data_IF_815964251051
#
_entry.id   IF_815964251051
#
_cell.length_a   1.000
_cell.length_b   1.000
_cell.length_c   1.000
_cell.angle_alpha   90.00
_cell.angle_beta   90.00
_cell.angle_gamma   90.00
#
_symmetry.space_group_name_H-M   'P 1'
#
loop_
_entity.id
_entity.type
_entity.pdbx_description
1 polymer ?
#
# COMPACT_ATOMS: atom_id res chain seq x y z
N UNK A 1 0.16 -5.22 -17.77
CA UNK A 1 0.32 -4.53 -16.18
C UNK A 1 0.85 -3.46 -16.44
N UNK A 2 0.24 -2.50 -15.45
CA UNK A 2 1.16 -1.37 -15.04
C UNK A 2 0.69 -0.77 -13.33
N UNK A 3 1.67 0.21 -13.16
CA UNK A 3 2.10 0.71 -12.09
C UNK A 3 0.62 0.79 -11.08
N UNK A 4 -0.19 1.26 -11.30
CA UNK A 4 -1.66 1.31 -10.93
C UNK A 4 -2.48 -0.09 -10.73
N UNK A 5 -2.07 -1.12 -11.55
CA UNK A 5 -2.54 -2.17 -11.25
C UNK A 5 -2.03 -3.03 -9.61
N UNK A 6 -0.65 -3.10 -9.89
CA UNK A 6 -0.23 -3.22 -8.41
C UNK A 6 -0.75 -2.31 -6.94
N UNK A 7 -0.62 -1.09 -7.37
CA UNK A 7 -1.21 0.29 -6.27
C UNK A 7 -2.83 -0.53 -6.00
N UNK A 8 -3.66 -0.46 -6.88
CA UNK A 8 -4.71 -1.11 -6.67
C UNK A 8 -5.26 -2.46 -5.98
N UNK A 9 -4.43 -3.22 -6.16
CA UNK A 9 -4.54 -4.43 -6.06
C UNK A 9 -4.12 -4.90 -4.08
N UNK A 10 -2.91 -4.27 -4.12
CA UNK A 10 -2.79 -3.70 -2.66
C UNK A 10 -3.97 -2.75 -1.94
N UNK A 11 -4.31 -2.04 -2.35
CA UNK A 11 -5.53 -1.29 -1.93
C UNK A 11 -6.75 -2.22 -1.57
N UNK A 12 -6.83 -3.38 -2.30
CA UNK A 12 -7.65 -4.32 -2.07
C UNK A 12 -7.63 -5.16 -0.85
N UNK A 13 -6.11 -5.61 -1.22
CA UNK A 13 -5.94 -6.45 0.10
C UNK A 13 -6.05 -5.15 1.49
N UNK A 14 -5.73 -3.92 1.63
CA UNK A 14 -5.41 -3.37 2.49
C UNK A 14 -7.02 -3.16 2.81
N UNK A 15 -8.02 -2.82 2.36
CA UNK A 15 -9.33 -2.78 2.32
C UNK A 15 -10.25 -4.41 3.05
N UNK A 16 -9.39 -4.96 2.95
CA UNK A 16 -9.82 -6.83 3.22
C UNK A 16 -9.64 -6.86 4.47
N UNK A 17 -8.22 -6.14 5.09
CA UNK A 17 -8.07 -6.58 6.38
C UNK A 17 -8.63 -5.55 7.31
N UNK A 18 -8.90 -4.25 6.67
CA UNK A 18 -9.50 -3.25 7.55
C UNK A 18 -10.89 -3.54 8.01
N UNK A 19 -11.46 -4.24 6.79
CA UNK A 19 -12.76 -5.26 7.25
C UNK A 19 -12.80 -6.24 8.51
N UNK A 20 -11.87 -7.07 8.25
CA UNK A 20 -11.53 -8.19 9.41
C UNK A 20 -11.49 -7.37 10.85
N UNK A 21 -10.46 -6.46 10.97
CA UNK A 21 -10.29 -5.04 11.96
C UNK A 21 -11.76 -5.29 12.35
N UNK A 22 -12.34 -4.64 11.35
CA UNK A 22 -13.82 -4.23 12.37
C UNK A 22 -14.95 -5.06 12.43
N UNK A 23 -14.75 -6.54 12.04
CA UNK A 23 -15.35 -7.83 12.19
C UNK A 23 -15.09 -8.35 13.78
N UNK A 24 -14.16 -7.87 14.53
CA UNK A 24 -13.79 -8.00 15.88
C UNK A 24 -12.95 -9.38 16.27
N UNK A 25 -12.05 -9.86 14.68
CA UNK A 25 -11.42 -11.25 14.96
C UNK A 25 -9.94 -10.88 15.03
N UNK A 26 -9.47 -9.99 15.51
CA UNK A 26 -8.49 -9.35 16.17
C UNK A 26 -8.27 -8.52 16.91
N UNK A 27 -7.39 -8.88 17.98
CA UNK A 27 -6.98 -8.45 19.43
C UNK A 27 -5.79 -7.48 18.86
N UNK A 28 -6.15 -6.25 18.84
CA UNK A 28 -5.36 -4.90 18.88
C UNK A 28 -3.29 -5.24 18.40
N UNK A 29 -3.25 -5.21 17.40
CA UNK A 29 -1.78 -4.82 17.14
C UNK A 29 -2.11 -3.19 17.21
N UNK A 30 -1.33 -2.42 17.28
CA UNK A 30 -1.53 -1.22 17.31
C UNK A 30 -0.80 -1.56 15.46
N UNK A 31 -1.30 -1.29 14.30
CA UNK A 31 -1.24 -0.81 13.03
C UNK A 31 -0.15 0.28 12.92
N UNK A 32 0.89 0.58 12.30
CA UNK A 32 1.76 1.45 12.33
C UNK A 32 1.20 3.03 12.13
N UNK A 33 0.78 3.35 13.66
CA UNK A 33 -0.30 4.26 13.58
C UNK A 33 0.80 5.28 14.44
N UNK A 34 1.69 4.95 14.97
CA UNK A 34 2.62 6.30 15.44
C UNK A 34 4.17 6.50 14.59
N UNK A 35 3.95 6.75 12.82
CA UNK A 35 4.40 7.04 12.63
C UNK A 35 4.07 7.97 11.39
N UNK A 36 4.39 9.30 11.87
CA UNK A 36 3.74 10.50 11.22
C UNK A 36 5.01 11.67 10.62
N UNK A 37 5.38 11.32 9.32
CA UNK A 37 6.31 12.19 8.78
C UNK A 37 5.60 13.37 7.63
N UNK A 38 4.42 13.41 7.95
CA UNK A 38 3.86 14.78 6.56
C UNK A 38 2.91 15.75 7.93
N UNK A 39 2.88 16.83 7.53
CA UNK A 39 2.05 18.05 8.06
C UNK A 39 0.76 17.74 8.04
N UNK A 40 -0.58 17.45 8.60
CA UNK A 40 -1.45 17.52 8.61
C UNK A 40 -2.34 19.01 7.88
N UNK A 41 -2.93 19.22 7.48
CA UNK A 41 -3.96 20.08 6.98
C UNK A 41 -5.44 20.42 7.87
N UNK A 42 -5.90 21.03 8.08
CA UNK A 42 -6.84 21.21 8.89
C UNK A 42 -7.86 20.85 8.45
N UNK A 43 -8.49 20.33 7.15
CA UNK A 43 -9.53 19.52 6.64
C UNK A 43 -8.95 17.94 6.75
N UNK A 44 -8.20 17.27 6.90
CA UNK A 44 -7.65 15.94 6.97
C UNK A 44 -7.76 15.49 8.41
N UNK A 45 -7.50 16.85 9.70
CA UNK A 45 -7.94 16.21 10.87
C UNK A 45 -9.73 16.11 11.02
N UNK A 46 -10.46 16.96 10.49
CA UNK A 46 -11.78 16.76 10.77
C UNK A 46 -12.41 15.61 9.88
N UNK A 47 -11.48 14.97 8.58
CA UNK A 47 -12.10 13.96 8.15
C UNK A 47 -11.73 12.46 9.34
N UNK A 48 -11.11 12.84 10.07
CA UNK A 48 -10.38 11.51 10.86
C UNK A 48 -11.05 11.35 11.94
N UNK A 49 -11.97 11.85 12.28
CA UNK A 49 -13.03 11.87 13.63
C UNK A 49 -14.71 11.59 13.11
N UNK A 50 -14.56 10.89 11.99
CA UNK A 50 -15.78 10.33 11.64
C UNK A 50 -15.90 8.83 12.35
N UNK A 51 -16.61 8.89 13.46
CA UNK A 51 -16.94 7.46 14.24
C UNK A 51 -17.92 6.76 13.13
N UNK A 52 -17.76 5.23 13.03
CA UNK A 52 -18.61 4.34 12.60
C UNK A 52 -19.12 3.45 13.23
N UNK A 53 -20.23 3.84 13.38
CA UNK A 53 -21.55 3.02 14.37
C UNK A 53 -21.63 1.65 13.57
N UNK A 54 -21.64 0.54 14.46
CA UNK A 54 -21.39 -1.39 14.15
C UNK A 54 -22.63 -1.98 13.91
N UNK A 55 -23.54 -1.36 12.82
CA UNK A 55 -24.37 -1.88 11.83
C UNK A 55 -24.41 -2.01 10.93
N UNK A 56 -23.21 -1.38 10.11
CA UNK A 56 -22.59 -0.86 8.92
C UNK A 56 -21.36 -1.63 7.62
N UNK A 57 -21.27 -2.70 8.43
CA UNK A 57 -19.97 -3.67 7.55
C UNK A 57 -20.50 -3.81 6.17
N UNK A 58 -21.65 -4.40 6.07
CA UNK A 58 -22.47 -4.08 4.23
C UNK A 58 -22.40 -2.78 3.94
N UNK A 59 -23.02 -1.73 4.54
CA UNK A 59 -22.55 -0.46 4.19
C UNK A 59 -21.76 -0.03 3.88
N UNK A 60 -20.60 -0.52 4.71
CA UNK A 60 -19.44 0.01 5.00
C UNK A 60 -18.60 -0.71 3.55
N UNK A 61 -18.66 -2.01 3.17
CA UNK A 61 -18.25 -2.79 1.61
C UNK A 61 -19.49 -1.68 0.72
N UNK A 62 -20.22 -1.34 0.55
CA UNK A 62 -20.73 -0.97 -0.69
C UNK A 62 -20.04 0.08 -0.79
N UNK A 63 -19.87 1.37 0.14
CA UNK A 63 -18.93 2.59 0.15
C UNK A 63 -17.54 2.74 -0.08
N UNK A 64 -16.91 1.67 0.41
CA UNK A 64 -15.67 1.53 0.16
C UNK A 64 -14.86 1.09 -1.28
N UNK A 65 -15.37 0.20 -1.50
CA UNK A 65 -15.02 -0.82 -2.66
C UNK A 65 -15.42 -0.10 -4.23
N UNK A 66 -16.48 1.35 -3.99
CA UNK A 66 -16.61 1.93 -5.41
C UNK A 66 -15.66 2.55 -5.68
N UNK A 67 -16.14 2.29 -7.30
CA UNK A 67 -14.90 3.40 -8.30
C UNK A 67 -14.51 4.78 -7.83
N UNK A 68 -15.30 5.10 -6.96
CA UNK A 68 -15.65 6.31 -6.37
C UNK A 68 -14.59 6.93 -4.96
N UNK A 69 -14.86 5.81 -4.46
CA UNK A 69 -14.09 5.60 -3.05
C UNK A 69 -12.70 5.23 -3.42
N UNK A 70 -12.16 3.85 -4.11
CA UNK A 70 -11.21 3.88 -4.88
C UNK A 70 -10.28 5.44 -5.12
N UNK A 71 -10.83 5.91 -6.12
CA UNK A 71 -10.48 7.30 -6.68
C UNK A 71 -10.23 7.83 -5.18
N UNK A 72 -11.08 8.04 -4.52
CA UNK A 72 -10.51 9.13 -3.28
C UNK A 72 -9.45 8.88 -2.66
N UNK A 73 -9.62 7.27 -2.39
CA UNK A 73 -8.66 6.93 -1.39
C UNK A 73 -7.05 7.16 -2.22
N UNK A 74 -7.44 6.55 -3.45
CA UNK A 74 -5.90 6.21 -4.29
C UNK A 74 -5.33 7.37 -4.69
N UNK A 75 -6.37 8.30 -5.52
CA UNK A 75 -5.85 9.25 -6.04
C UNK A 75 -5.59 8.52 -7.77
N UNK A 76 -6.06 7.59 -7.91
CA UNK A 76 -5.95 6.79 -9.44
C UNK A 76 -7.39 7.42 -9.99
N UNK A 77 -7.43 7.88 -11.60
CA UNK A 77 -9.06 8.65 -11.80
C UNK A 77 -9.92 7.21 -12.02
N UNK A 78 -11.38 6.64 -11.96
CA UNK A 78 -12.09 6.83 -12.01
C UNK A 78 -11.53 5.29 -13.32
N UNK A 79 -11.60 6.04 -14.63
CA UNK A 79 -11.49 5.34 -15.76
C UNK A 79 -10.06 4.46 -15.42
N UNK A 80 -9.37 4.55 -15.20
CA UNK A 80 -8.01 3.55 -14.66
C UNK A 80 -8.17 2.59 -13.33
N UNK A 81 -9.19 3.28 -12.69
CA UNK A 81 -9.56 2.15 -11.44
C UNK A 81 -10.61 0.89 -12.33
N UNK A 82 -11.60 1.54 -13.18
CA UNK A 82 -12.32 0.33 -13.77
C UNK A 82 -11.63 -0.57 -15.18
N UNK A 83 -10.33 0.42 -15.82
CA UNK A 83 -9.65 -0.90 -16.80
C UNK A 83 -8.53 -1.90 -15.61
N UNK A 84 -7.64 -1.33 -14.48
CA UNK A 84 -7.70 -1.84 -13.64
C UNK A 84 -7.91 -3.03 -13.11
N UNK A 85 -9.07 -2.85 -12.45
CA UNK A 85 -9.79 -4.05 -12.09
C UNK A 85 -10.20 -5.47 -13.44
N UNK A 86 -10.64 -4.59 -14.91
CA UNK A 86 -10.66 -5.51 -15.70
C UNK A 86 -9.17 -6.28 -16.01
N UNK A 87 -8.45 -5.50 -16.55
CA UNK A 87 -7.10 -6.23 -17.05
C UNK A 87 -6.83 -6.78 -15.65
N UNK A 88 -6.70 -6.78 -14.29
CA UNK A 88 -6.34 -8.00 -13.22
C UNK A 88 -7.53 -9.14 -13.35
N UNK A 89 -8.77 -9.19 -13.24
CA UNK A 89 -9.51 -9.96 -13.33
C UNK A 89 -9.47 -10.93 -14.76
N UNK A 90 -8.95 -10.30 -16.41
CA UNK A 90 -8.46 -11.05 -17.36
C UNK A 90 -7.35 -12.15 -17.03
N UNK A 91 -6.50 -11.59 -15.58
CA UNK A 91 -5.07 -12.08 -15.62
C UNK A 91 -5.21 -12.83 -14.34
N UNK A 92 -6.42 -13.31 -13.82
CA UNK A 92 -6.61 -14.04 -12.10
C UNK A 92 -5.96 -12.98 -11.35
N UNK A 93 -5.55 -12.02 -11.24
CA UNK A 93 -4.95 -11.52 -10.03
C UNK A 93 -5.70 -10.33 -9.37
N UNK A 94 -7.43 -10.22 -9.57
CA UNK A 94 -8.34 -10.13 -9.08
C UNK A 94 -9.16 -11.38 -9.70
N UNK A 95 -10.12 -11.43 -8.51
CA UNK A 95 -11.74 -11.72 -9.05
C UNK A 95 -13.03 -11.35 -8.10
N UNK A 96 -13.96 -11.32 -8.51
CA UNK A 96 -15.15 -10.76 -8.05
C UNK A 96 -15.47 -11.81 -6.15
N UNK A 97 -15.13 -11.27 -5.14
CA UNK A 97 -15.84 -12.33 -4.37
C UNK A 97 -17.56 -12.44 -4.37
N UNK A 98 -17.08 -13.72 -3.91
CA UNK A 98 -18.83 -14.55 -4.06
C UNK A 98 -19.68 -14.28 -2.90
N UNK A 99 -19.57 -13.57 -1.67
CA UNK A 99 -20.24 -13.65 -0.99
C UNK A 99 -20.48 -12.13 -0.63
N UNK A 100 -19.62 -11.13 -0.98
CA UNK A 100 -19.91 -9.75 -1.01
C UNK A 100 -20.21 -9.22 -2.66
N UNK A 101 -19.68 -9.73 -3.58
CA UNK A 101 -19.73 -9.11 -4.41
C UNK A 101 -18.66 -7.31 -5.12
N UNK A 102 -18.08 -7.89 -4.21
CA UNK A 102 -16.80 -6.92 -4.33
C UNK A 102 -15.68 -7.38 -4.58
N UNK A 103 -14.85 -7.14 -5.41
CA UNK A 103 -13.60 -6.83 -5.91
C UNK A 103 -12.64 -7.39 -4.99
N UNK A 104 -11.58 -8.40 -4.61
CA UNK A 104 -10.92 -9.31 -4.22
C UNK A 104 -9.37 -9.50 -5.25
N UNK A 105 -8.05 -8.83 -4.32
CA UNK A 105 -6.67 -9.47 -5.19
C UNK A 105 -6.39 -11.02 -5.08
N UNK A 106 -6.24 -11.36 -5.65
CA UNK A 106 -6.10 -12.57 -5.40
C UNK A 106 -4.54 -12.84 -4.53
N UNK A 107 -4.34 -12.60 -3.55
CA UNK A 107 -3.27 -12.64 -2.84
C UNK A 107 -2.21 -13.57 -3.32
N UNK A 108 -1.91 -14.60 -3.44
CA UNK A 108 -1.79 -15.75 -3.50
C UNK A 108 -0.42 -15.17 -5.21
N UNK A 109 -1.60 -15.16 -6.19
CA UNK A 109 -0.63 -14.95 -7.09
C UNK A 109 -0.26 -13.50 -7.18
N UNK A 110 -0.61 -12.60 -6.75
CA UNK A 110 0.09 -11.41 -6.66
C UNK A 110 1.24 -11.43 -5.74
N UNK A 111 1.44 -12.11 -4.87
CA UNK A 111 2.60 -12.50 -4.17
C UNK A 111 3.54 -12.89 -4.87
N UNK A 112 3.30 -13.98 -5.66
CA UNK A 112 4.34 -14.67 -6.63
C UNK A 112 4.76 -13.69 -8.01
N UNK A 113 4.00 -12.87 -8.64
CA UNK A 113 3.86 -11.94 -8.83
C UNK A 113 4.91 -10.96 -8.45
N UNK A 114 5.34 -10.47 -7.05
CA UNK A 114 5.62 -9.74 -6.55
C UNK A 114 6.70 -10.10 -6.14
N UNK A 115 7.44 -11.39 -6.12
CA UNK A 115 8.57 -11.77 -5.23
C UNK A 115 9.30 -11.94 -6.29
N UNK A 116 8.86 -12.79 -7.50
CA UNK A 116 9.81 -13.14 -8.83
C UNK A 116 9.65 -12.01 -10.16
N UNK A 117 8.34 -11.42 -10.33
CA UNK A 117 7.88 -10.80 -11.63
C UNK A 117 8.60 -9.22 -11.36
N UNK A 118 8.14 -8.27 -10.18
CA UNK A 118 7.89 -6.77 -9.78
C UNK A 118 9.42 -6.42 -10.56
N UNK A 119 10.57 -6.69 -9.90
CA UNK A 119 11.32 -6.25 -10.50
C UNK A 119 12.22 -6.04 -12.02
N UNK A 120 11.32 -7.03 -12.37
CA UNK A 120 11.71 -6.80 -14.14
C UNK A 120 11.16 -5.88 -14.49
N UNK A 121 9.69 -5.84 -14.22
CA UNK A 121 8.34 -4.90 -15.30
C UNK A 121 8.64 -3.57 -14.45
N UNK A 122 9.19 -3.21 -13.42
CA UNK A 122 8.89 -2.41 -12.63
C UNK A 122 10.46 -1.68 -11.53
N UNK A 123 11.51 -1.84 -12.52
CA UNK A 123 12.42 -1.65 -12.23
C UNK A 123 12.69 -0.22 -11.15
N UNK A 124 13.28 -0.86 -10.28
CA UNK A 124 13.44 0.64 -9.37
C UNK A 124 15.31 1.00 -9.10
N UNK A 125 15.65 1.78 -8.68
CA UNK A 125 16.90 2.60 -8.40
C UNK A 125 16.72 3.81 -7.52
N UNK A 126 18.01 3.96 -7.32
CA UNK A 126 18.11 5.19 -5.89
C UNK A 126 18.65 6.47 -7.06
N UNK A 127 18.08 7.30 -6.69
CA UNK A 127 18.41 8.40 -7.87
C UNK A 127 18.70 10.04 -6.84
N UNK A 128 18.43 10.95 -7.43
CA UNK A 128 18.94 12.17 -6.99
C UNK A 128 18.42 12.06 -5.41
N UNK A 129 19.23 13.42 -4.54
CA UNK A 129 18.57 13.80 -3.27
C UNK A 129 17.39 14.60 -3.20
N UNK A 130 16.45 13.73 -2.66
CA UNK A 130 14.99 14.79 -2.35
C UNK A 130 14.61 14.51 -0.81
N UNK A 131 13.58 15.70 -1.12
CA UNK A 131 12.51 15.27 0.20
C UNK A 131 11.21 14.48 -0.52
N UNK A 132 11.15 13.22 0.86
CA UNK A 132 10.54 12.65 -0.10
C UNK A 132 9.72 11.23 1.54
N UNK A 133 8.60 11.01 1.39
CA UNK A 133 8.17 10.00 2.09
C UNK A 133 9.16 8.79 1.99
N UNK A 134 9.92 8.01 3.22
CA UNK A 134 10.91 6.97 3.01
C UNK A 134 9.86 5.48 2.89
N UNK A 135 10.69 4.48 1.83
CA UNK A 135 10.52 3.30 1.24
C UNK A 135 11.06 2.26 1.60
N UNK A 136 11.09 1.55 1.02
CA UNK A 136 11.90 0.20 1.37
C UNK A 136 11.93 -0.44 2.40
N UNK A 137 13.58 -0.64 3.15
CA UNK A 137 14.53 -1.30 4.14
C UNK A 137 14.51 0.54 5.05
N UNK A 138 14.23 1.94 4.45
CA UNK A 138 13.91 2.86 5.33
C UNK A 138 12.57 3.11 5.82
N UNK A 139 11.85 2.57 5.47
CA UNK A 139 10.81 2.42 6.07
C UNK A 139 10.07 2.66 7.37
N UNK A 140 10.05 3.33 8.06
CA UNK A 140 9.36 3.01 9.56
C UNK A 140 8.86 2.04 10.39
N UNK A 141 8.21 1.99 9.55
CA UNK A 141 6.93 0.58 9.73
C UNK A 141 7.73 -0.71 9.79
N UNK A 142 8.89 -0.75 8.95
CA UNK A 142 9.85 -2.04 8.73
C UNK A 142 11.24 -1.90 9.85
N UNK A 143 11.25 -0.38 10.13
CA UNK A 143 12.63 -0.31 10.59
C UNK A 143 13.09 -1.04 12.00
N UNK A 144 12.05 -1.03 12.62
CA UNK A 144 12.79 -1.73 14.20
C UNK A 144 13.35 -3.03 14.00
N UNK A 145 13.51 -3.24 12.39
CA UNK A 145 14.40 -4.85 12.64
C UNK A 145 15.70 -4.68 11.55
N UNK A 146 16.22 -3.73 11.17
CA UNK A 146 17.41 -3.51 10.09
C UNK A 146 17.45 -2.12 10.30
N UNK A 147 18.36 -1.62 11.01
CA UNK A 147 19.25 -0.52 11.35
C UNK A 147 20.51 -0.72 10.17
N UNK A 148 20.32 -0.06 9.58
CA UNK A 148 21.89 0.80 8.79
C UNK A 148 22.42 2.07 8.88
N UNK A 149 22.58 2.63 10.44
CA UNK A 149 23.07 4.03 10.55
C UNK A 149 24.25 4.34 9.51
N UNK A 150 24.08 5.29 8.74
CA UNK A 150 24.96 6.06 7.96
C UNK A 150 24.94 6.19 6.50
N UNK A 151 23.38 5.40 5.96
CA UNK A 151 23.27 5.33 4.39
C UNK A 151 22.25 6.14 4.23
N UNK A 152 21.77 7.25 3.12
CA UNK A 152 21.33 7.71 2.57
C UNK A 152 20.13 7.32 2.29
N UNK A 153 18.79 7.28 3.03
CA UNK A 153 17.59 6.27 2.81
C UNK A 153 16.79 6.75 1.67
N UNK A 154 16.02 5.39 1.11
CA UNK A 154 15.41 5.61 -0.29
C UNK A 154 13.88 6.29 0.46
N UNK A 155 13.58 7.28 -1.03
CA UNK A 155 11.87 8.19 -0.58
C UNK A 155 11.55 7.91 -2.08
N UNK A 156 9.59 7.71 -1.50
CA UNK A 156 8.95 8.78 -2.46
C UNK A 156 9.39 10.34 -2.92
N UNK A 157 9.21 10.52 -3.81
CA UNK A 157 9.44 12.22 -3.52
C UNK A 157 8.14 12.72 -3.61
N UNK A 158 8.01 13.54 -2.20
CA UNK A 158 6.55 14.45 -1.89
C UNK A 158 7.31 15.55 -1.08
N UNK A 159 6.42 17.10 -1.75
CA UNK A 159 7.20 18.01 -0.91
C UNK A 159 6.95 18.15 0.49
N UNK A 160 5.80 17.54 1.04
CA UNK A 160 4.56 17.93 2.48
C UNK A 160 5.88 16.71 2.97
N UNK A 161 6.75 16.02 2.75
CA UNK A 161 7.34 15.02 3.77
C UNK A 161 8.17 14.99 4.01
N UNK A 162 8.87 15.97 5.60
CA UNK A 162 9.76 15.97 6.16
C UNK A 162 11.21 15.06 6.08
N UNK A 163 11.52 14.37 5.46
CA UNK A 163 12.31 13.24 5.33
C UNK A 163 13.13 13.45 3.93
N UNK A 164 14.44 13.64 4.10
CA UNK A 164 15.59 13.84 2.75
C UNK A 164 16.00 12.24 2.32
N UNK A 165 16.06 11.95 1.45
CA UNK A 165 16.66 11.08 0.78
C UNK A 165 17.14 10.54 -0.70
N UNK A 166 17.13 9.61 -1.24
CA UNK A 166 17.54 8.94 -2.41
C UNK A 166 16.19 8.87 -3.03
N UNK A 167 15.88 9.27 -4.25
CA UNK A 167 14.82 9.22 -4.94
C UNK A 167 14.64 7.73 -5.28
N UNK A 168 12.96 6.79 -5.36
CA UNK A 168 13.15 6.01 -5.53
C UNK A 168 11.51 6.35 -6.76
N UNK A 169 12.04 6.25 -8.03
CA UNK A 169 9.92 6.15 -8.52
C UNK A 169 9.42 5.37 -7.80
N UNK A 170 8.08 5.97 -7.53
CA UNK A 170 7.27 4.82 -6.99
C UNK A 170 6.40 3.94 -8.12
N UNK A 171 5.80 2.71 -7.87
CA UNK A 171 4.69 2.36 -8.58
C UNK A 171 3.97 2.73 -9.63
N UNK A 172 3.58 3.92 -8.63
CA UNK A 172 2.50 5.02 -9.63
C UNK A 172 2.58 6.43 -8.98
N UNK A 173 2.41 7.61 -9.80
CA UNK A 173 2.90 9.05 -9.36
C UNK A 173 1.68 8.87 -8.21
N UNK A 174 0.89 8.23 -7.87
CA UNK A 174 -0.47 8.95 -7.03
C UNK A 174 0.22 8.25 -5.00
N UNK A 175 0.86 7.43 -5.54
CA UNK A 175 1.38 6.69 -4.37
C UNK A 175 1.72 6.96 -3.10
N UNK A 176 2.09 8.46 -3.00
CA UNK A 176 2.76 9.21 -1.87
C UNK A 176 1.03 9.67 -1.24
N UNK A 177 0.63 10.11 -2.37
CA UNK A 177 -0.70 10.77 -1.77
C UNK A 177 -2.06 9.41 -1.38
N UNK A 178 -1.66 8.14 -1.64
CA UNK A 178 -2.29 7.24 -0.84
C UNK A 178 -1.73 6.30 0.12
N UNK A 179 -0.19 6.70 0.25
CA UNK A 179 -0.06 5.67 1.49
C UNK A 179 0.02 6.91 2.82
N UNK A 180 -0.37 7.60 2.91
CA UNK A 180 -0.96 9.28 3.86
C UNK A 180 -2.21 8.28 4.39
N UNK A 181 -3.23 8.06 3.56
CA UNK A 181 -4.13 7.57 4.22
C UNK A 181 -4.46 6.11 4.71
N UNK A 182 -3.78 5.13 4.42
CA UNK A 182 -3.20 4.49 5.05
C UNK A 182 -1.77 3.40 5.06
N UNK A 183 -1.88 3.47 6.05
CA UNK A 183 -0.93 2.49 7.10
C UNK A 183 -0.62 1.00 6.70
N UNK A 184 -1.54 0.13 6.01
CA UNK A 184 -1.08 -1.05 6.03
C UNK A 184 -0.83 -1.02 4.42
N UNK A 185 -1.26 -0.51 3.03
CA UNK A 185 -0.84 0.24 2.30
C UNK A 185 0.82 0.74 2.21
N UNK A 186 0.73 1.83 2.82
CA UNK A 186 2.49 1.98 2.90
C UNK A 186 3.10 0.74 3.14
N UNK A 187 2.81 -0.02 4.26
CA UNK A 187 4.14 -1.28 4.59
C UNK A 187 3.72 -2.05 3.49
N UNK A 188 2.82 -2.33 2.39
CA UNK A 188 2.84 -3.20 1.49
C UNK A 188 3.95 -2.68 0.48
N UNK A 189 3.82 -1.25 -0.14
CA UNK A 189 4.30 -0.70 -0.47
C UNK A 189 5.76 -0.16 -0.54
N UNK A 190 5.88 -0.12 0.31
CA UNK A 190 7.29 -0.14 1.03
C UNK A 190 8.23 -1.42 1.24
N UNK A 191 7.27 -2.74 1.29
CA UNK A 191 8.11 -3.71 1.08
C UNK A 191 8.19 -4.51 -0.14
N UNK A 192 7.49 -3.71 -1.16
CA UNK A 192 7.64 -3.96 -2.82
C UNK A 192 8.51 -2.99 -3.18
N UNK A 193 9.14 -2.16 -2.59
CA UNK A 193 10.22 -1.65 -2.96
C UNK A 193 11.38 -2.10 -2.21
N UNK A 194 11.18 -2.90 -1.09
CA UNK A 194 12.44 -3.84 -0.71
C UNK A 194 12.74 -4.38 -1.27
N UNK A 195 11.99 -5.67 -2.20
CA UNK A 195 12.39 -6.40 -3.07
C UNK A 195 12.59 -5.78 -4.47
N UNK A 196 12.51 -4.65 -5.09
CA UNK A 196 12.56 -4.22 -6.25
C UNK A 196 14.06 -3.31 -5.94
N UNK A 197 14.49 -3.14 -4.67
CA UNK A 197 16.13 -2.56 -4.83
C UNK A 197 17.13 -3.33 -3.51
N UNK A 198 15.90 -4.06 -2.93
CA UNK A 198 16.97 -4.93 -1.96
C UNK A 198 18.31 -6.31 -2.20
N UNK A 199 19.13 -6.06 -1.74
CA UNK A 199 20.15 -7.60 -2.05
C UNK A 199 18.99 -8.99 -2.06
N UNK A 200 19.86 -9.96 -2.42
CA UNK A 200 18.67 -11.08 -2.37
C UNK A 200 18.40 -11.64 -0.92
N UNK A 201 19.30 -11.10 0.19
CA UNK A 201 19.21 -11.41 1.74
C UNK A 201 17.78 -10.60 2.08
N UNK A 202 17.53 -9.48 1.99
CA UNK A 202 17.12 -8.37 1.86
C UNK A 202 15.24 -8.59 1.28
N UNK A 203 15.40 -9.00 0.15
CA UNK A 203 14.39 -9.04 -0.86
C UNK A 203 13.74 -10.02 -0.59
N UNK A 204 14.68 -11.30 0.21
CA UNK A 204 13.65 -12.55 0.34
C UNK A 204 12.82 -12.40 2.16
N UNK A 205 13.72 -11.46 2.61
CA UNK A 205 13.05 -11.00 4.16
C UNK A 205 11.99 -10.03 3.68
N UNK A 206 11.84 -9.09 2.68
CA UNK A 206 10.51 -8.37 2.47
C UNK A 206 9.67 -9.19 2.12
N UNK A 207 10.12 -10.53 0.87
CA UNK A 207 8.65 -11.31 0.72
C UNK A 207 8.27 -12.10 2.06
N UNK A 208 9.38 -12.60 2.62
CA UNK A 208 8.77 -12.92 3.59
C UNK A 208 7.32 -12.25 4.59
N UNK A 209 7.89 -10.90 5.19
CA UNK A 209 6.84 -10.30 5.93
C UNK A 209 6.20 -9.69 4.74
N UNK A 210 5.80 -9.93 2.90
CA UNK A 210 4.70 -9.83 2.57
C UNK A 210 3.62 -10.58 2.80
N UNK A 211 4.08 -11.55 2.67
CA UNK A 211 3.88 -13.28 2.46
C UNK A 211 2.46 -12.89 3.82
N UNK A 212 3.55 -12.81 4.88
CA UNK A 212 2.90 -13.20 6.29
C UNK A 212 1.35 -12.07 6.36
N UNK A 213 2.09 -10.78 5.47
CA UNK A 213 0.67 -9.44 5.83
C UNK A 213 -0.44 -10.07 4.80
N UNK A 214 -0.37 -10.66 3.86
CA UNK A 214 -1.31 -11.44 2.93
C UNK A 214 -2.05 -12.75 3.26
N UNK A 215 -1.31 -13.68 4.58
CA UNK A 215 -1.99 -14.49 4.93
C UNK A 215 -3.17 -14.07 6.23
N UNK A 216 -2.39 -12.73 7.00
CA UNK A 216 -3.68 -12.55 7.92
C UNK A 216 -4.45 -12.20 7.58
#
# INVERSE_FOLDING_TARGET
MKGQDILLLLKLISLERQEKHLSGDEYLRPGPGLWRDWDITDEEELKQQGIIEFSGIEAYRESLYTVRSLERTTGVSKTQIAESIKRCSDIGLAKKDRKYGVPRANKKSLLEFIVYGIKYVFPARMGELTRGIATSFSAPVLNEKLFSSGELIAVWPDERAKSKGLKVIPLFHTVPYAVRQDGDLYAMLALVDAIRLGNPREASLAANMLDKIFTE
#
